data_IF_710552950749
#
_entry.id   IF_710552950749
#
_cell.length_a   1.000
_cell.length_b   1.000
_cell.length_c   1.000
_cell.angle_alpha   90.00
_cell.angle_beta   90.00
_cell.angle_gamma   90.00
#
_symmetry.space_group_name_H-M   'P 1'
#
loop_
_entity.id
_entity.type
_entity.pdbx_description
1 polymer ?
#
# COMPACT_ATOMS: atom_id res chain seq x y z
N UNK A 1 11.23 19.89 13.23
CA UNK A 1 10.17 18.30 12.78
C UNK A 1 11.39 17.95 11.51
N UNK A 2 11.35 17.03 11.29
CA UNK A 2 11.82 16.37 9.58
C UNK A 2 10.75 14.85 9.14
N UNK A 3 10.43 15.54 8.31
CA UNK A 3 9.78 14.12 7.30
C UNK A 3 10.64 13.74 6.06
N UNK A 4 11.35 12.65 6.59
CA UNK A 4 12.46 11.75 5.65
C UNK A 4 11.38 10.82 4.18
N UNK A 5 11.16 11.63 3.14
CA UNK A 5 10.49 10.96 2.17
C UNK A 5 11.65 9.64 1.04
N UNK A 6 12.47 9.07 1.79
CA UNK A 6 13.41 8.25 1.30
C UNK A 6 13.66 7.21 1.82
N UNK A 7 14.71 6.10 1.43
CA UNK A 7 13.71 4.43 2.06
C UNK A 7 15.15 4.54 3.72
N UNK A 8 15.62 5.84 3.54
CA UNK A 8 17.16 4.95 5.17
C UNK A 8 16.19 5.14 6.40
N UNK A 9 15.19 5.58 6.75
CA UNK A 9 14.47 5.11 7.77
C UNK A 9 13.36 4.97 8.24
N UNK A 10 13.01 3.94 7.57
CA UNK A 10 11.81 3.09 7.40
C UNK A 10 11.34 2.26 8.37
N UNK A 11 12.67 1.50 8.56
CA UNK A 11 12.87 0.77 9.29
C UNK A 11 14.16 1.43 10.70
N UNK A 12 14.26 2.67 10.44
CA UNK A 12 15.78 2.66 11.67
C UNK A 12 14.62 2.57 13.17
N UNK A 13 15.65 3.12 13.89
CA UNK A 13 15.12 3.28 15.39
C UNK A 13 15.27 4.31 15.28
N UNK A 14 13.91 5.10 16.55
CA UNK A 14 13.79 6.15 16.50
C UNK A 14 12.67 7.21 15.67
N UNK A 15 12.52 6.72 14.84
CA UNK A 15 12.08 7.35 13.31
C UNK A 15 10.38 6.74 13.54
N UNK A 16 9.21 7.41 13.30
CA UNK A 16 8.09 7.42 13.62
C UNK A 16 7.64 7.10 12.25
N UNK A 17 6.71 5.84 11.72
CA UNK A 17 6.36 5.75 10.20
C UNK A 17 4.99 6.46 10.30
N UNK A 18 5.37 7.07 8.69
CA UNK A 18 4.23 7.68 8.64
C UNK A 18 3.23 7.42 7.73
N UNK A 19 2.36 6.47 8.70
CA UNK A 19 1.48 5.96 8.12
C UNK A 19 -0.34 6.37 8.81
N UNK A 20 -0.59 7.20 9.13
CA UNK A 20 -1.44 7.79 10.06
C UNK A 20 -2.58 7.20 10.35
N UNK A 21 -3.44 6.24 9.00
CA UNK A 21 -4.35 5.22 8.91
C UNK A 21 -3.94 3.86 9.92
N UNK A 22 -2.65 3.81 10.50
CA UNK A 22 -2.34 2.34 10.73
C UNK A 22 -1.69 2.56 12.09
N UNK A 23 -0.83 3.93 12.34
CA UNK A 23 -0.11 3.87 13.85
C UNK A 23 -1.12 5.68 14.29
N UNK A 24 -2.21 5.95 14.24
CA UNK A 24 -2.95 7.10 14.69
C UNK A 24 -2.24 8.74 13.98
N UNK A 25 -2.88 9.32 14.29
CA UNK A 25 -2.86 10.74 13.65
C UNK A 25 -2.24 11.55 14.89
N UNK A 26 -2.38 11.26 15.98
CA UNK A 26 -1.57 11.52 17.15
C UNK A 26 -0.18 11.50 17.36
N UNK A 27 0.41 9.92 17.01
CA UNK A 27 1.73 9.47 17.42
C UNK A 27 2.37 10.46 16.11
N UNK A 28 1.80 10.82 14.66
CA UNK A 28 2.53 11.59 14.02
C UNK A 28 2.61 13.05 14.38
N UNK A 29 1.48 13.80 14.91
CA UNK A 29 1.63 15.37 14.83
C UNK A 29 2.32 15.66 16.37
N UNK A 30 2.76 14.41 16.86
CA UNK A 30 3.21 14.47 18.27
C UNK A 30 5.28 14.38 17.69
N UNK A 31 5.42 13.40 16.87
CA UNK A 31 6.57 13.10 16.07
C UNK A 31 7.66 14.28 15.61
N UNK A 32 8.87 14.21 16.13
CA UNK A 32 9.59 15.35 15.34
C UNK A 32 10.24 14.11 13.98
N UNK A 33 10.01 13.26 13.97
CA UNK A 33 11.18 12.50 12.56
C UNK A 33 9.89 11.75 11.94
N UNK A 34 9.78 11.68 11.16
CA UNK A 34 8.79 10.88 10.80
C UNK A 34 9.26 10.43 9.43
N UNK A 35 9.25 8.72 9.13
CA UNK A 35 9.76 8.38 7.46
C UNK A 35 8.13 8.29 7.11
N UNK A 36 8.56 8.87 5.82
CA UNK A 36 7.56 8.74 4.69
C UNK A 36 7.20 7.14 4.39
N UNK A 37 6.33 6.24 4.12
CA UNK A 37 6.26 4.79 3.71
C UNK A 37 6.78 5.11 1.81
N UNK A 38 6.98 3.97 1.50
CA UNK A 38 6.84 3.23 0.13
C UNK A 38 5.76 3.30 0.21
N UNK A 39 5.60 3.18 -1.74
CA UNK A 39 4.28 3.32 -2.89
C UNK A 39 3.96 1.89 -2.39
N UNK A 40 4.98 1.20 -2.75
CA UNK A 40 4.18 -0.24 -2.53
C UNK A 40 3.68 -0.94 -1.25
N UNK A 41 4.48 -0.36 -0.25
CA UNK A 41 4.50 -0.92 1.14
C UNK A 41 3.04 -0.05 1.68
N UNK A 42 2.77 1.26 0.89
CA UNK A 42 1.55 1.59 1.08
C UNK A 42 0.52 1.12 1.12
N UNK A 43 0.47 0.38 0.15
CA UNK A 43 -1.11 -0.42 -0.28
C UNK A 43 -1.25 -1.94 0.20
N UNK A 44 0.28 -2.34 0.60
CA UNK A 44 0.38 -3.90 1.04
C UNK A 44 0.00 -3.63 2.71
N UNK A 45 0.30 -2.58 3.70
CA UNK A 45 0.21 -2.29 4.56
C UNK A 45 -1.44 -1.86 5.18
N UNK A 46 -1.86 -1.21 4.28
CA UNK A 46 -3.65 -1.18 3.61
C UNK A 46 -3.77 -2.43 4.49
N UNK A 47 -3.82 -3.04 3.83
CA UNK A 47 -4.38 -4.45 3.83
C UNK A 47 -4.29 -5.27 4.26
N UNK A 48 -2.90 -5.51 5.28
CA UNK A 48 -2.46 -6.38 5.90
C UNK A 48 -2.58 -6.32 7.40
N UNK A 49 -1.66 -5.10 7.34
CA UNK A 49 -1.74 -4.58 9.20
C UNK A 49 -2.82 -4.58 10.12
N UNK A 50 -4.10 -4.13 9.40
CA UNK A 50 -5.30 -4.28 10.04
C UNK A 50 -5.88 -5.50 10.78
N UNK A 51 -5.71 -6.43 9.50
CA UNK A 51 -6.28 -7.51 9.53
C UNK A 51 -4.91 -9.07 10.48
N UNK A 52 -3.71 -8.78 10.57
CA UNK A 52 -2.89 -9.37 11.59
C UNK A 52 -3.14 -8.83 12.97
N UNK A 53 -3.11 -7.36 13.06
CA UNK A 53 -3.64 -6.64 14.37
C UNK A 53 -5.10 -7.31 14.88
N UNK A 54 -5.60 -7.42 14.03
CA UNK A 54 -7.18 -7.82 14.38
C UNK A 54 -6.91 -9.40 14.60
N UNK A 55 -5.85 -10.12 14.57
CA UNK A 55 -6.07 -11.84 14.71
C UNK A 55 -6.57 -12.75 13.44
N UNK A 56 -7.06 -12.23 12.65
CA UNK A 56 -7.79 -12.58 11.46
C UNK A 56 -6.91 -12.95 10.05
N UNK A 57 -5.75 -12.49 10.24
CA UNK A 57 -4.65 -13.31 9.68
C UNK A 57 -3.70 -13.65 9.96
N UNK A 58 -3.02 -14.48 9.97
CA UNK A 58 -1.56 -14.55 11.05
C UNK A 58 -0.73 -13.89 10.83
N UNK A 59 0.56 -13.79 11.37
CA UNK A 59 1.80 -12.77 11.66
C UNK A 59 2.62 -13.81 10.96
N UNK A 60 2.42 -15.21 11.14
CA UNK A 60 3.65 -15.96 10.45
C UNK A 60 3.33 -17.19 9.08
N UNK A 61 1.84 -16.54 8.57
CA UNK A 61 1.84 -16.97 6.82
C UNK A 61 2.82 -16.56 6.06
N UNK A 62 2.93 -17.30 5.14
CA UNK A 62 4.25 -17.01 3.86
C UNK A 62 3.48 -15.96 3.16
N UNK A 63 3.03 -14.61 3.16
CA UNK A 63 2.92 -13.56 2.51
C UNK A 63 3.66 -13.46 1.33
N UNK A 64 2.83 -13.47 -0.08
CA UNK A 64 2.97 -12.88 -1.32
C UNK A 64 2.50 -11.71 -1.96
N UNK A 65 3.29 -10.78 -2.46
CA UNK A 65 2.58 -9.27 -2.95
C UNK A 65 3.04 -9.50 -4.14
N UNK A 66 2.03 -8.99 -5.02
CA UNK A 66 2.00 -9.09 -6.64
C UNK A 66 1.89 -7.80 -6.53
N UNK A 67 2.80 -6.87 -7.15
CA UNK A 67 2.27 -5.48 -7.66
C UNK A 67 2.43 -4.75 -8.94
N UNK A 68 2.11 -3.88 -8.92
CA UNK A 68 2.15 -3.12 -10.66
C UNK A 68 1.86 -1.55 -10.64
N UNK A 69 3.15 -0.88 -10.88
CA UNK A 69 3.10 0.40 -10.71
C UNK A 69 3.32 0.93 -12.10
N UNK A 70 3.00 2.40 -12.40
CA UNK A 70 3.14 3.13 -13.12
C UNK A 70 4.59 3.61 -13.08
N UNK A 71 5.55 4.02 -14.56
CA UNK A 71 6.72 4.37 -14.42
C UNK A 71 7.34 5.17 -13.55
N UNK A 72 6.36 6.46 -13.60
CA UNK A 72 6.88 7.44 -12.66
C UNK A 72 7.77 7.08 -11.62
N UNK A 73 7.08 5.96 -10.59
CA UNK A 73 7.68 5.68 -9.39
C UNK A 73 9.15 5.34 -9.36
N UNK A 74 9.73 4.79 -10.69
CA UNK A 74 11.03 4.67 -10.79
C UNK A 74 12.14 5.93 -10.43
N UNK A 75 11.28 7.23 -10.33
CA UNK A 75 12.11 7.96 -10.85
C UNK A 75 12.37 8.65 -12.18
N UNK A 76 12.93 9.97 -12.26
CA UNK A 76 13.88 10.26 -13.61
C UNK A 76 13.99 9.25 -14.80
N UNK A 77 15.15 8.53 -14.06
CA UNK A 77 15.79 7.13 -14.79
C UNK A 77 15.00 6.53 -15.37
N UNK A 78 13.38 6.35 -14.63
CA UNK A 78 12.46 5.40 -15.36
C UNK A 78 11.87 5.38 -16.15
N UNK A 79 11.87 7.23 -15.82
CA UNK A 79 10.59 7.76 -17.01
C UNK A 79 11.46 7.95 -17.99
N UNK A 80 12.40 8.49 -18.12
CA UNK A 80 13.00 8.43 -19.36
C UNK A 80 13.41 7.06 -20.59
N UNK A 81 13.57 5.85 -19.68
CA UNK A 81 13.26 4.71 -20.12
C UNK A 81 11.79 4.50 -20.99
N UNK A 82 10.89 4.62 -20.05
CA UNK A 82 9.20 4.00 -20.43
C UNK A 82 9.04 5.31 -21.84
N UNK A 83 9.27 7.05 -21.63
CA UNK A 83 9.18 8.05 -22.29
C UNK A 83 9.88 7.70 -23.98
N UNK A 84 11.01 7.02 -23.95
CA UNK A 84 11.98 6.27 -24.89
C UNK A 84 10.88 5.97 -26.21
N UNK A 85 11.48 5.89 -27.62
CA UNK A 85 11.10 4.98 -28.41
C UNK A 85 11.26 3.41 -28.56
N UNK A 86 10.80 2.09 -28.55
CA UNK A 86 10.48 1.18 -27.92
C UNK A 86 10.44 1.20 -26.34
N UNK A 87 10.48 1.24 -25.98
CA UNK A 87 10.01 1.32 -24.43
C UNK A 87 9.40 -0.25 -24.40
N UNK A 88 9.69 -0.58 -23.13
CA UNK A 88 8.95 -2.12 -22.94
C UNK A 88 7.70 -1.87 -22.63
N UNK A 89 6.73 -2.81 -22.90
CA UNK A 89 5.19 -3.08 -22.34
C UNK A 89 4.92 -3.20 -20.80
N UNK A 90 6.47 -3.96 -20.35
CA UNK A 90 6.24 -4.83 -19.05
C UNK A 90 7.65 -4.93 -18.44
N UNK A 91 7.96 -4.35 -17.62
CA UNK A 91 9.33 -4.74 -16.68
C UNK A 91 8.82 -5.26 -15.41
N UNK A 92 8.32 -6.25 -14.91
CA UNK A 92 9.13 -7.37 -13.62
C UNK A 92 10.09 -7.11 -13.37
N UNK A 93 10.62 -7.22 -11.92
CA UNK A 93 12.43 -6.83 -11.47
C UNK A 93 12.29 -7.45 -9.92
N UNK A 94 13.46 -7.51 -9.44
CA UNK A 94 13.42 -7.93 -7.45
C UNK A 94 13.21 -9.35 -7.86
N UNK A 95 13.71 -9.64 -8.84
CA UNK A 95 14.25 -11.82 -8.95
C UNK A 95 15.60 -12.04 -8.32
N UNK A 96 16.37 -11.02 -7.28
CA UNK A 96 17.31 -11.41 -6.76
C UNK A 96 16.64 -11.68 -5.21
N UNK A 97 15.67 -11.19 -5.06
CA UNK A 97 14.66 -11.19 -3.50
C UNK A 97 15.08 -10.02 -2.45
N UNK A 98 15.81 -9.21 -3.00
CA UNK A 98 16.56 -8.05 -2.01
C UNK A 98 15.50 -6.90 -2.73
N UNK A 99 14.51 -6.65 -2.99
CA UNK A 99 14.14 -5.40 -2.66
C UNK A 99 13.75 -4.87 -1.05
N UNK A 100 14.35 -3.45 -1.65
CA UNK A 100 14.64 -2.53 -0.23
C UNK A 100 12.55 -2.38 1.03
N UNK A 101 11.79 -2.50 -0.22
CA UNK A 101 10.76 -2.49 0.59
C UNK A 101 10.31 -3.41 1.63
N UNK A 102 10.76 -4.88 1.58
CA UNK A 102 10.30 -5.99 2.06
C UNK A 102 10.58 -5.86 4.10
N UNK A 103 11.84 -5.53 3.94
CA UNK A 103 11.79 -4.90 5.42
C UNK A 103 10.59 -4.11 6.63
N UNK A 104 10.32 -2.87 5.48
CA UNK A 104 9.27 -2.11 5.92
C UNK A 104 7.95 -2.87 5.90
N UNK A 105 7.94 -3.38 4.84
CA UNK A 105 6.46 -4.72 5.01
C UNK A 105 6.39 -5.29 6.18
N UNK A 106 7.39 -5.89 6.40
CA UNK A 106 7.39 -7.06 7.75
C UNK A 106 7.38 -6.47 8.89
N UNK A 107 8.17 -5.82 8.93
CA UNK A 107 7.81 -4.87 10.38
C UNK A 107 6.62 -3.97 10.61
N UNK A 108 6.01 -3.77 9.45
CA UNK A 108 5.14 -2.50 10.12
C UNK A 108 3.49 -3.39 10.05
N UNK A 109 3.69 -4.72 9.20
CA UNK A 109 2.73 -5.62 9.30
C UNK A 109 2.51 -6.52 10.17
N UNK A 110 3.96 -6.71 11.25
CA UNK A 110 3.57 -7.14 12.17
C UNK A 110 4.41 -8.60 11.87
N UNK A 111 4.83 -8.99 10.62
CA UNK A 111 5.02 -10.61 10.35
C UNK A 111 6.26 -11.08 10.82
N UNK A 112 6.23 -12.61 11.35
CA UNK A 112 6.91 -13.06 11.74
C UNK A 112 8.60 -13.22 10.59
N UNK A 113 7.75 -13.48 9.19
CA UNK A 113 8.89 -13.52 8.44
C UNK A 113 8.83 -12.17 7.10
N UNK A 114 9.33 -12.42 6.24
CA UNK A 114 9.33 -11.14 5.37
C UNK A 114 8.85 -12.03 4.08
N UNK A 115 7.90 -10.96 3.18
CA UNK A 115 7.15 -11.39 2.44
C UNK A 115 7.69 -11.86 0.58
N UNK A 116 7.37 -12.50 -0.08
CA UNK A 116 7.62 -13.06 -1.63
C UNK A 116 7.26 -11.65 -2.28
N UNK A 117 7.58 -10.58 -2.60
CA UNK A 117 7.26 -9.91 -3.48
C UNK A 117 7.67 -9.24 -5.20
N UNK A 118 6.66 -9.63 -5.85
CA UNK A 118 6.82 -9.67 -7.52
C UNK A 118 6.12 -8.10 -7.64
N UNK A 119 7.28 -7.12 -7.73
CA UNK A 119 7.09 -5.89 -8.38
C UNK A 119 6.81 -5.73 -9.84
N UNK A 120 6.09 -5.05 -10.37
CA UNK A 120 6.55 -4.61 -12.01
C UNK A 120 6.23 -3.38 -12.40
N UNK A 121 6.43 -2.94 -13.54
CA UNK A 121 6.06 -1.65 -13.53
C UNK A 121 5.28 -2.01 -15.28
N UNK A 122 4.16 -1.22 -15.82
CA UNK A 122 3.71 -0.96 -16.95
C UNK A 122 3.66 0.51 -17.29
N UNK A 123 3.70 0.90 -19.07
CA UNK A 123 3.62 1.78 -19.54
C UNK A 123 2.24 2.97 -18.87
N UNK A 124 1.71 3.06 -17.66
CA UNK A 124 0.97 4.20 -17.50
C UNK A 124 1.94 5.01 -16.85
N UNK A 125 1.96 6.35 -16.29
CA UNK A 125 2.47 7.35 -16.02
C UNK A 125 2.07 7.17 -14.85
N UNK A 126 1.49 6.70 -14.19
CA UNK A 126 0.73 7.06 -12.69
C UNK A 126 -0.36 5.83 -12.75
N UNK A 127 -0.30 5.56 -11.15
CA UNK A 127 -1.29 4.14 -10.91
C UNK A 127 -0.61 3.32 -10.05
N UNK A 128 -1.22 2.23 -9.24
CA UNK A 128 -0.70 1.49 -8.55
C UNK A 128 -1.39 0.41 -8.11
N UNK A 129 -1.54 -0.79 -8.38
CA UNK A 129 -2.22 -1.66 -8.12
C UNK A 129 -1.66 -2.83 -7.15
N UNK A 130 -1.71 -2.82 -6.04
CA UNK A 130 -1.15 -4.07 -5.15
C UNK A 130 -1.80 -4.92 -4.36
N UNK A 131 -1.57 -6.48 -4.75
CA UNK A 131 -2.37 -7.84 -4.40
C UNK A 131 -1.97 -8.19 -3.36
N UNK A 132 -2.68 -8.95 -2.57
CA UNK A 132 -2.25 -10.10 -1.47
C UNK A 132 -3.46 -11.32 -1.66
N UNK A 133 -2.83 -12.20 -2.78
CA UNK A 133 -3.91 -13.18 -2.98
C UNK A 133 -3.23 -14.32 -1.53
N UNK A 134 -4.70 -15.08 -1.07
CA UNK A 134 -4.99 -15.78 -0.31
C UNK A 134 -5.03 -17.23 0.06
N UNK A 135 -4.47 -17.82 0.32
CA UNK A 135 -5.50 -19.31 0.54
C UNK A 135 -6.08 -19.40 1.69
N UNK A 136 -7.43 -18.61 2.25
CA UNK A 136 -7.98 -18.77 3.60
C UNK A 136 -8.25 -19.95 3.92
N UNK A 137 -8.79 -20.81 3.40
CA UNK A 137 -9.26 -22.33 3.39
C UNK A 137 -7.81 -23.21 4.41
N UNK A 138 -6.45 -22.44 3.97
CA UNK A 138 -5.28 -23.52 4.51
C UNK A 138 -4.97 -22.51 5.86
N UNK A 139 -5.74 -21.47 6.23
CA UNK A 139 -5.01 -20.88 7.41
C UNK A 139 -6.11 -21.35 8.77
N UNK A 140 -5.40 -21.33 9.88
CA UNK A 140 -6.35 -21.86 11.13
C UNK A 140 -7.36 -20.90 11.54
N UNK A 141 -8.61 -21.06 12.06
CA UNK A 141 -9.67 -19.96 12.36
C UNK A 141 -10.47 -20.05 10.99
N UNK A 142 -10.10 -20.59 9.89
CA UNK A 142 -10.97 -20.14 8.60
C UNK A 142 -11.73 -18.86 8.62
N UNK A 143 -10.66 -17.93 8.32
CA UNK A 143 -11.14 -16.44 8.14
C UNK A 143 -12.22 -16.45 6.16
N UNK A 144 -12.84 -15.76 6.72
CA UNK A 144 -13.65 -15.38 5.52
C UNK A 144 -13.75 -14.28 4.94
N UNK A 145 -13.59 -14.22 3.45
CA UNK A 145 -13.40 -12.63 2.80
C UNK A 145 -14.32 -11.72 3.17
N UNK A 146 -15.42 -11.71 3.48
CA UNK A 146 -16.48 -10.82 4.04
C UNK A 146 -15.67 -10.68 5.65
N UNK A 147 -15.59 -11.47 6.63
CA UNK A 147 -14.89 -11.07 7.17
C UNK A 147 -13.68 -10.18 7.54
N UNK A 148 -12.76 -10.36 6.26
CA UNK A 148 -11.80 -9.58 6.06
C UNK A 148 -11.89 -8.20 5.65
N UNK A 149 -13.28 -8.14 4.68
CA UNK A 149 -13.53 -6.77 4.04
C UNK A 149 -14.25 -6.17 5.22
N UNK A 150 -15.11 -6.64 5.98
CA UNK A 150 -15.73 -5.97 7.29
C UNK A 150 -14.54 -5.51 8.13
N UNK A 151 -14.12 -6.20 8.92
CA UNK A 151 -12.51 -5.53 9.43
C UNK A 151 -12.22 -4.10 8.39
N UNK A 152 -11.62 -4.59 7.52
CA UNK A 152 -11.05 -3.25 6.84
C UNK A 152 -12.21 -2.43 6.97
N UNK A 153 -13.31 -2.58 6.52
CA UNK A 153 -14.32 -1.14 6.33
C UNK A 153 -14.28 -0.47 7.91
N UNK A 154 -14.74 -1.55 9.22
CA UNK A 154 -14.99 -0.69 10.61
C UNK A 154 -13.12 -0.01 10.44
N UNK A 155 -12.38 -0.96 10.40
CA UNK A 155 -10.49 -0.49 10.48
C UNK A 155 -10.72 1.41 9.68
N UNK A 156 -11.11 1.40 8.73
CA UNK A 156 -10.91 2.62 7.82
C UNK A 156 -12.05 3.62 7.87
N UNK A 157 -13.52 3.10 8.26
CA UNK A 157 -14.64 4.35 8.69
C UNK A 157 -14.52 5.39 8.85
N UNK A 158 -13.62 5.85 9.62
CA UNK A 158 -12.99 7.26 9.63
C UNK A 158 -12.10 8.20 8.93
N UNK A 159 -11.67 7.25 8.13
CA UNK A 159 -10.83 7.92 6.54
C UNK A 159 -11.48 8.47 6.07
N UNK A 160 -11.07 9.67 5.50
CA UNK A 160 -11.41 10.63 4.53
C UNK A 160 -10.56 10.31 3.09
N UNK A 161 -9.16 9.55 3.50
CA UNK A 161 -8.12 8.93 2.23
C UNK A 161 -8.55 7.66 2.09
N UNK A 162 -8.73 6.43 2.68
CA UNK A 162 -8.67 5.58 2.76
C UNK A 162 -10.40 4.96 2.62
N UNK A 163 -10.56 4.26 1.34
CA UNK A 163 -12.34 3.80 1.09
C UNK A 163 -11.97 2.21 0.91
N UNK A 164 -12.66 0.91 1.67
CA UNK A 164 -13.14 -0.16 1.34
C UNK A 164 -14.37 -0.09 0.46
N UNK A 165 -13.94 -0.77 -1.15
CA UNK A 165 -15.01 -0.62 -2.07
C UNK A 165 -15.68 -1.48 -1.79
N UNK A 166 -17.54 -1.50 -2.51
CA UNK A 166 -17.88 -2.45 -3.00
C UNK A 166 -17.10 -3.63 -3.82
N UNK A 167 -17.44 -4.99 -4.28
CA UNK A 167 -17.00 -5.55 -5.07
C UNK A 167 -17.08 -5.08 -6.55
N UNK A 168 -15.94 -4.49 -7.59
CA UNK A 168 -15.97 -3.86 -8.34
C UNK A 168 -16.95 -4.77 -9.55
N UNK A 169 -18.63 -4.19 -9.79
CA UNK A 169 -19.55 -4.92 -10.43
C UNK A 169 -18.65 -5.86 -11.92
N UNK A 170 -17.77 -5.03 -12.46
CA UNK A 170 -17.25 -5.80 -13.78
C UNK A 170 -15.99 -6.70 -13.54
N UNK A 171 -15.64 -7.29 -11.83
CA UNK A 171 -14.72 -7.88 -11.48
C UNK A 171 -12.72 -7.72 -11.71
N UNK A 172 -12.82 -6.12 -12.45
CA UNK A 172 -12.11 -5.54 -12.89
C UNK A 172 -11.46 -4.80 -12.19
N UNK A 173 -9.95 -4.10 -12.46
CA UNK A 173 -9.12 -3.18 -12.03
C UNK A 173 -8.60 -2.86 -12.76
N UNK A 174 -8.21 -1.41 -12.98
CA UNK A 174 -7.84 -0.83 -14.68
C UNK A 174 -6.57 0.18 -14.15
N UNK A 175 -5.64 0.48 -14.65
CA UNK A 175 -4.82 1.37 -14.87
C UNK A 175 -4.60 2.19 -15.95
N UNK A 176 -5.45 3.56 -15.56
CA UNK A 176 -5.24 4.16 -16.56
C UNK A 176 -3.72 5.00 -17.23
N UNK A 177 -3.37 4.95 -18.55
CA UNK A 177 -2.58 5.54 -19.10
C UNK A 177 -2.11 7.31 -18.61
N UNK A 178 -3.20 7.47 -18.34
CA UNK A 178 -3.18 9.28 -18.29
C UNK A 178 -4.04 9.38 -17.21
N UNK A 179 -3.86 8.54 -15.91
CA UNK A 179 -5.10 8.99 -15.03
C UNK A 179 -4.70 10.18 -14.10
N UNK A 180 -5.79 10.55 -13.48
CA UNK A 180 -5.52 11.95 -12.85
C UNK A 180 -5.06 11.41 -11.69
N UNK A 181 -4.16 12.40 -10.69
CA UNK A 181 -3.49 12.26 -9.55
C UNK A 181 -4.38 11.99 -8.80
N UNK A 182 -4.34 11.87 -7.57
CA UNK A 182 -5.39 11.34 -6.41
C UNK A 182 -4.15 10.92 -5.05
N UNK A 183 -4.65 11.58 -4.04
CA UNK A 183 -4.28 11.05 -2.90
C UNK A 183 -5.10 10.23 -2.22
N UNK A 184 -5.92 9.99 -2.52
CA UNK A 184 -6.73 8.47 -1.99
C UNK A 184 -6.06 7.19 -2.18
N UNK A 185 -6.80 6.44 -1.68
CA UNK A 185 -6.63 5.13 -1.71
C UNK A 185 -7.84 4.06 -1.58
N UNK A 186 -8.47 3.09 -2.48
CA UNK A 186 -9.19 2.02 -2.79
C UNK A 186 -8.78 0.81 -2.24
N UNK A 187 -9.90 -0.16 -1.48
CA UNK A 187 -9.33 -1.57 -0.60
C UNK A 187 -10.22 -2.27 -1.67
N UNK A 188 -10.00 -3.02 -1.54
CA UNK A 188 -10.87 -4.36 -2.22
C UNK A 188 -10.57 -5.44 -1.71
N UNK A 189 -11.75 -6.57 -1.52
CA UNK A 189 -11.39 -7.89 -1.10
C UNK A 189 -12.72 -9.02 -2.09
N UNK A 190 -11.56 -9.10 -2.96
CA UNK A 190 -12.75 -10.13 -3.64
C UNK A 190 -11.85 -12.25 -2.92
N UNK A 191 -13.33 -12.87 -2.62
CA UNK A 191 -13.69 -14.09 -2.42
C UNK A 191 -14.03 -14.86 -3.77
N UNK A 192 -13.67 -16.04 -3.36
CA UNK A 192 -13.92 -17.31 -4.92
C UNK A 192 -15.39 -17.90 -4.38
N UNK A 193 -16.16 -18.44 -5.34
CA UNK A 193 -17.14 -19.48 -4.86
C UNK A 193 -16.08 -20.62 -3.86
N UNK A 194 -16.68 -21.00 -2.70
CA UNK A 194 -16.74 -21.65 -1.86
C UNK A 194 -15.89 -21.40 -0.90
N UNK A 195 -15.26 -20.25 -0.82
CA UNK A 195 -14.56 -19.63 0.65
C UNK A 195 -12.89 -19.91 0.60
N UNK A 196 -12.01 -20.48 0.09
CA UNK A 196 -11.10 -20.90 0.23
C UNK A 196 -9.81 -20.27 0.16
N UNK A 197 -10.28 -19.34 -1.18
CA UNK A 197 -9.11 -18.01 -1.96
C UNK A 197 -9.71 -16.77 -1.21
N UNK A 198 -9.03 -15.47 -1.23
CA UNK A 198 -9.24 -14.40 -1.27
C UNK A 198 -8.08 -13.43 -2.12
N UNK A 199 -8.42 -12.46 -2.46
CA UNK A 199 -7.83 -11.38 -3.13
C UNK A 199 -8.08 -10.35 -2.80
N UNK A 200 -6.86 -9.65 -2.27
CA UNK A 200 -6.80 -8.52 -0.98
C UNK A 200 -6.24 -7.06 -2.15
N UNK A 201 -6.34 -6.12 -2.54
CA UNK A 201 -6.50 -5.43 -3.43
C UNK A 201 -6.58 -4.16 -2.87
N UNK A 202 -5.13 -3.01 -3.20
CA UNK A 202 -4.73 -1.76 -2.91
C UNK A 202 -4.96 -1.25 -4.36
N UNK A 203 -5.61 -0.04 -4.58
CA UNK A 203 -5.25 0.83 -5.82
C UNK A 203 -5.15 2.31 -5.25
N UNK A 204 -4.11 3.15 -5.65
CA UNK A 204 -3.57 3.87 -5.46
C UNK A 204 -3.07 4.60 -6.46
N UNK A 205 -2.08 6.32 -6.14
CA UNK A 205 -1.29 6.99 -6.87
C UNK A 205 -0.07 6.62 -6.64
N UNK A 206 0.90 5.66 -7.03
CA UNK A 206 1.99 6.05 -6.52
C UNK A 206 3.08 7.49 -6.07
N UNK A 207 2.42 8.30 -6.85
CA UNK A 207 3.00 9.72 -6.77
C UNK A 207 2.07 10.62 -5.34
N UNK A 208 0.83 9.89 -5.23
CA UNK A 208 -0.02 10.64 -4.35
C UNK A 208 0.34 10.00 -3.21
N UNK A 209 -1.07 9.37 -2.56
CA UNK A 209 -0.84 8.29 -1.49
C UNK A 209 0.59 7.68 -1.14
N UNK A 210 0.81 6.97 -2.32
CA UNK A 210 2.19 6.50 -2.62
C UNK A 210 3.65 7.17 -1.96
N UNK A 211 3.46 8.17 -2.31
CA UNK A 211 4.85 9.07 -2.11
C UNK A 211 4.44 10.43 -1.21
N UNK A 212 4.17 11.62 -1.86
CA UNK A 212 4.30 12.78 -2.06
C UNK A 212 2.74 13.25 -1.18
N UNK A 213 1.45 12.92 -1.21
CA UNK A 213 0.07 12.97 -0.80
C UNK A 213 0.61 12.82 0.59
N UNK A 214 1.38 11.41 0.64
CA UNK A 214 1.15 10.80 1.95
C UNK A 214 2.39 11.57 2.90
N UNK A 215 3.29 12.36 2.22
CA UNK A 215 4.08 12.81 3.04
C UNK A 215 3.11 14.77 3.61
N UNK A 216 2.53 15.12 2.78
CA UNK A 216 1.84 15.95 2.92
C UNK A 216 1.11 16.30 3.65
N UNK A 217 0.10 14.65 3.83
CA UNK A 217 -1.24 14.06 5.34
C UNK A 217 0.24 14.11 6.28
N UNK A 218 0.80 13.88 6.07
CA UNK A 218 1.80 13.94 7.65
C UNK A 218 2.46 14.99 8.05
N UNK A 219 2.81 15.73 6.83
CA UNK A 219 3.40 17.54 7.07
C UNK A 219 2.27 17.86 7.85
N UNK A 220 0.72 17.71 7.69
CA UNK A 220 -0.28 19.05 8.06
C UNK A 220 -0.28 18.51 9.47
N UNK A 221 -0.21 17.03 10.07
CA UNK A 221 -0.44 16.47 11.39
C UNK A 221 0.44 16.98 12.05
N UNK A 222 1.67 16.95 11.78
CA UNK A 222 3.10 17.45 12.41
C UNK A 222 2.75 19.05 12.31
N UNK A 223 1.88 19.98 11.42
CA UNK A 223 2.01 21.03 11.79
C UNK A 223 0.83 21.64 12.89
N UNK A 224 -0.27 20.26 13.09
CA UNK A 224 -1.80 20.54 13.51
C UNK A 224 -2.51 21.28 12.48
N UNK A 225 -2.12 20.85 11.49
CA UNK A 225 -3.67 21.15 10.01
C UNK A 225 -4.50 20.13 10.16
N UNK A 226 -5.41 20.32 9.34
CA UNK A 226 -6.45 18.96 9.06
C UNK A 226 -6.19 18.33 7.95
N UNK A 227 -6.54 17.14 8.54
CA UNK A 227 -5.16 15.83 7.57
C UNK A 227 -5.34 16.07 6.18
N UNK A 228 -6.57 16.62 5.50
CA UNK A 228 -6.54 16.44 4.71
C UNK A 228 -6.45 17.59 3.17
N UNK A 229 -5.14 18.77 4.32
CA UNK A 229 -5.49 20.03 3.72
C UNK A 229 -4.13 20.17 2.83
N UNK A 230 -4.76 20.39 0.88
CA UNK A 230 -3.82 20.50 0.18
C UNK A 230 -4.18 18.87 -0.37
N UNK A 231 -4.89 17.92 -0.16
CA UNK A 231 -4.81 16.90 -1.01
C UNK A 231 -5.70 16.54 -2.01
N UNK A 232 -5.73 15.84 -2.74
CA UNK A 232 -6.68 15.42 -4.17
C UNK A 232 -7.23 14.49 -3.82
N UNK A 233 -8.60 14.68 -3.14
CA UNK A 233 -9.14 13.48 -2.84
C UNK A 233 -10.17 13.07 -3.82
#
# INVERSE_FOLDING_TARGET
RIIDASSAHRVAEGWTYGFPEIIGCETIANARLVSNPGCYPTGFLALIAPLVRAGLLPADWPYTVNAVSGYSGGGNALIARFEAEGAPAFRAYGYDMAHKHRPEMQLHAGLEHGVIFAPAVVPAYRGMVVEVPLHLGAMRGNPTADQLRDALEQFYAGSEVISVGENCDAGEILLGRAAAPSDSMSLHVFGNDGGWHARLVAVLDNLGKGASGAAIQNLNLMCCLPETTGLRL
#
